data_IF_587345349458
#
_entry.id   IF_587345349458
#
_cell.length_a   1.000
_cell.length_b   1.000
_cell.length_c   1.000
_cell.angle_alpha   90.00
_cell.angle_beta   90.00
_cell.angle_gamma   90.00
#
_symmetry.space_group_name_H-M   'P 1'
#
loop_
_entity.id
_entity.type
_entity.pdbx_description
1 polymer ?
#
# COMPACT_ATOMS: atom_id res chain seq x y z
N UNK A 1 -4.81 35.74 14.68
CA UNK A 1 -3.82 35.62 15.51
C UNK A 1 -2.85 34.69 14.85
N UNK A 2 -1.72 35.01 14.02
CA UNK A 2 -0.64 34.13 13.23
C UNK A 2 -0.40 33.36 14.41
N UNK A 3 -0.40 32.23 13.97
CA UNK A 3 0.92 31.32 15.01
C UNK A 3 2.07 31.16 14.92
N UNK A 4 2.94 31.64 15.57
CA UNK A 4 4.54 31.34 14.96
C UNK A 4 4.81 29.92 14.96
N UNK A 5 4.65 29.11 14.79
CA UNK A 5 5.23 27.73 14.81
C UNK A 5 6.29 27.54 14.10
N UNK A 6 7.43 26.89 15.43
CA UNK A 6 8.88 27.07 15.41
C UNK A 6 8.52 25.18 15.30
N UNK A 7 9.41 25.36 13.30
CA UNK A 7 9.22 23.44 12.85
C UNK A 7 10.74 23.19 12.99
N UNK A 8 11.19 22.21 12.96
CA UNK A 8 12.82 21.66 12.49
C UNK A 8 12.67 21.46 11.37
N UNK A 9 12.99 23.22 10.57
CA UNK A 9 14.19 22.75 9.08
C UNK A 9 15.03 22.04 9.31
N UNK A 10 15.15 21.30 9.25
CA UNK A 10 16.74 20.41 9.30
C UNK A 10 17.96 21.05 8.71
N UNK A 11 18.10 21.94 8.59
CA UNK A 11 19.28 22.40 8.23
C UNK A 11 20.86 22.34 8.81
N UNK A 12 21.47 21.31 9.20
CA UNK A 12 22.53 20.53 10.12
C UNK A 12 22.54 21.62 11.25
N UNK A 13 21.37 20.96 12.44
CA UNK A 13 20.92 21.64 13.71
C UNK A 13 20.41 22.72 13.67
N UNK A 14 19.81 23.79 12.63
CA UNK A 14 19.58 25.08 12.81
C UNK A 14 18.33 24.91 13.01
N UNK A 15 17.70 25.62 13.85
CA UNK A 15 16.24 25.79 13.80
C UNK A 15 15.82 27.14 12.65
N UNK A 16 14.49 27.11 11.91
CA UNK A 16 14.12 28.14 11.19
C UNK A 16 12.73 28.34 11.88
N UNK A 17 12.48 29.74 11.52
CA UNK A 17 11.29 30.57 12.25
C UNK A 17 10.51 30.48 10.78
N UNK A 18 9.47 29.70 10.70
CA UNK A 18 8.30 29.43 10.06
C UNK A 18 6.56 29.96 10.67
N UNK A 19 6.16 31.08 9.12
CA UNK A 19 4.81 31.77 9.65
C UNK A 19 4.22 31.22 8.38
N UNK A 20 3.03 30.64 9.05
CA UNK A 20 2.28 30.08 8.04
C UNK A 20 0.86 30.96 7.44
N UNK A 21 0.96 31.69 6.01
CA UNK A 21 0.31 32.68 5.71
C UNK A 21 -0.33 32.15 4.46
N UNK A 22 -1.69 32.33 4.18
CA UNK A 22 -2.16 31.49 3.17
C UNK A 22 -2.12 30.61 2.96
N UNK A 23 -2.40 28.84 3.83
CA UNK A 23 -2.38 28.18 3.83
C UNK A 23 -0.99 27.42 3.72
N UNK A 24 0.24 28.14 3.13
CA UNK A 24 1.90 28.37 2.93
C UNK A 24 2.68 28.57 3.86
N UNK A 25 3.77 27.75 4.21
CA UNK A 25 4.81 28.31 5.02
C UNK A 25 6.00 29.12 4.15
N UNK A 26 6.06 29.83 5.34
CA UNK A 26 6.76 30.87 4.96
C UNK A 26 8.09 31.73 5.83
N UNK A 27 9.08 32.17 5.27
CA UNK A 27 10.48 31.84 6.37
C UNK A 27 10.93 33.44 7.09
N UNK A 28 11.09 33.94 8.23
CA UNK A 28 11.74 35.15 8.13
C UNK A 28 12.91 35.53 7.54
N UNK A 29 13.79 36.13 6.68
CA UNK A 29 14.80 35.99 6.06
C UNK A 29 16.05 37.03 6.65
N UNK A 30 15.88 37.79 7.45
CA UNK A 30 16.25 38.86 8.35
C UNK A 30 17.38 37.76 9.21
N UNK A 31 16.51 37.17 9.90
CA UNK A 31 17.15 36.60 10.85
C UNK A 31 18.23 35.51 10.02
N UNK A 32 17.61 34.70 9.32
CA UNK A 32 18.93 33.78 8.37
C UNK A 32 20.44 34.82 8.44
N UNK A 33 19.73 36.07 7.14
CA UNK A 33 20.51 36.61 6.66
C UNK A 33 21.76 37.34 7.46
N UNK A 34 21.16 37.61 8.80
CA UNK A 34 22.09 38.58 9.76
C UNK A 34 22.65 36.99 10.34
N UNK A 35 22.12 35.93 10.92
CA UNK A 35 22.72 35.06 11.58
C UNK A 35 23.98 34.27 10.82
N UNK A 36 23.56 33.95 9.25
CA UNK A 36 25.06 33.98 8.05
C UNK A 36 26.00 34.95 8.20
N UNK A 37 26.18 36.12 8.77
CA UNK A 37 26.90 37.45 8.83
C UNK A 37 26.77 38.26 7.74
N UNK A 38 25.62 38.14 6.80
CA UNK A 38 25.38 38.25 5.32
C UNK A 38 24.80 40.16 5.79
N UNK A 39 24.72 40.75 5.09
CA UNK A 39 24.26 42.46 5.01
C UNK A 39 22.44 41.91 4.56
N UNK A 40 21.83 42.00 5.35
CA UNK A 40 20.51 42.60 5.13
C UNK A 40 20.41 43.04 3.84
N UNK A 41 20.34 44.76 4.30
CA UNK A 41 19.71 45.64 3.00
C UNK A 41 20.50 45.25 1.39
N UNK A 42 21.41 44.83 1.60
CA UNK A 42 21.86 43.83 0.22
C UNK A 42 21.38 42.96 -0.33
N UNK A 43 20.89 41.83 0.68
CA UNK A 43 19.80 40.35 0.40
C UNK A 43 18.92 40.59 -0.03
N UNK A 44 18.24 41.44 0.69
CA UNK A 44 16.75 42.21 0.60
C UNK A 44 16.78 42.87 -0.70
N UNK A 45 17.22 43.24 -1.17
CA UNK A 45 17.48 43.93 -2.95
C UNK A 45 17.40 42.92 -3.40
N UNK A 46 18.26 41.65 -3.50
CA UNK A 46 18.52 40.70 -4.32
C UNK A 46 17.38 40.00 -3.81
N UNK A 47 16.90 39.69 -3.16
CA UNK A 47 15.40 39.29 -3.07
C UNK A 47 14.04 39.68 -3.29
N UNK A 48 14.05 40.52 -3.15
CA UNK A 48 13.31 41.49 -4.04
C UNK A 48 13.33 41.63 -5.68
N UNK A 49 14.30 41.57 -6.26
CA UNK A 49 14.81 41.51 -7.73
C UNK A 49 13.89 40.19 -8.45
N UNK A 50 14.53 38.97 -7.37
CA UNK A 50 14.70 37.78 -8.05
C UNK A 50 13.10 36.66 -7.63
N UNK A 51 12.61 36.91 -6.15
CA UNK A 51 11.72 36.50 -5.35
C UNK A 51 10.23 37.15 -5.17
N UNK A 52 10.38 38.67 -5.78
CA UNK A 52 9.41 39.76 -5.38
C UNK A 52 7.73 39.17 -5.51
N UNK A 53 7.13 38.06 -6.39
CA UNK A 53 6.20 37.36 -5.96
C UNK A 53 5.55 36.52 -4.58
N UNK A 54 7.28 36.03 -4.52
CA UNK A 54 7.05 35.03 -3.24
C UNK A 54 7.24 35.61 -2.59
N UNK A 55 7.84 36.76 -1.80
CA UNK A 55 7.96 37.73 -0.88
C UNK A 55 6.34 38.61 -0.25
N UNK A 56 6.58 38.43 1.14
CA UNK A 56 5.13 39.03 1.88
C UNK A 56 6.01 39.99 2.88
N UNK A 57 5.80 41.27 3.25
CA UNK A 57 5.47 41.76 4.59
C UNK A 57 4.82 41.62 5.28
N UNK A 58 5.02 41.04 6.73
CA UNK A 58 4.08 40.66 7.81
C UNK A 58 4.47 41.49 8.95
N UNK A 59 3.46 41.94 9.75
CA UNK A 59 3.52 42.62 10.47
C UNK A 59 3.33 41.51 11.75
N UNK A 60 4.35 41.02 12.39
CA UNK A 60 4.79 39.85 13.14
C UNK A 60 6.01 40.62 14.50
N UNK A 61 5.45 39.81 15.76
CA UNK A 61 6.45 39.80 16.83
C UNK A 61 7.14 38.45 17.23
N UNK A 62 8.43 38.56 16.40
CA UNK A 62 9.46 37.54 16.60
C UNK A 62 9.63 37.06 18.04
N UNK A 63 10.06 35.30 18.61
CA UNK A 63 10.50 35.27 19.58
C UNK A 63 11.45 36.26 19.81
N UNK A 64 11.45 36.81 21.46
CA UNK A 64 12.77 37.72 21.62
C UNK A 64 12.68 39.14 21.22
N UNK A 65 11.77 39.62 20.77
CA UNK A 65 11.53 41.16 20.48
C UNK A 65 9.90 41.61 21.02
N UNK A 66 9.92 42.55 21.90
CA UNK A 66 8.73 43.17 22.57
C UNK A 66 7.98 43.84 21.78
N UNK A 67 8.26 44.12 20.00
CA UNK A 67 7.57 45.17 19.75
C UNK A 67 7.03 44.41 18.20
N UNK A 68 5.78 44.77 17.68
CA UNK A 68 5.15 43.99 16.55
C UNK A 68 6.15 44.52 15.17
N UNK A 69 6.77 44.21 14.46
CA UNK A 69 7.52 44.99 13.12
C UNK A 69 7.10 44.09 12.21
N UNK A 70 7.92 44.87 11.36
CA UNK A 70 7.06 44.27 9.54
C UNK A 70 8.37 43.50 9.34
N UNK A 71 8.32 42.21 9.09
CA UNK A 71 9.07 41.59 8.92
C UNK A 71 8.92 40.70 7.71
N UNK A 72 9.98 40.68 6.67
CA UNK A 72 9.59 40.43 4.99
C UNK A 72 10.63 38.85 5.15
N UNK A 73 9.31 38.17 4.54
CA UNK A 73 9.03 36.80 4.68
C UNK A 73 9.38 36.27 3.37
N UNK A 74 10.06 35.25 2.92
CA UNK A 74 10.04 34.71 1.92
C UNK A 74 9.12 33.15 1.55
N UNK A 75 8.32 32.65 1.04
CA UNK A 75 8.24 31.18 0.91
C UNK A 75 8.69 29.90 0.96
N UNK A 76 8.87 29.11 1.94
CA UNK A 76 9.82 28.53 2.09
C UNK A 76 10.33 27.70 0.60
N UNK A 77 9.60 27.09 0.28
CA UNK A 77 9.57 26.57 -1.42
C UNK A 77 10.79 27.42 -2.14
N UNK A 78 11.33 28.92 -1.79
CA UNK A 78 11.84 29.42 -2.66
C UNK A 78 12.92 29.44 -2.14
N UNK A 79 13.34 29.17 -0.21
CA UNK A 79 14.47 29.17 0.24
C UNK A 79 15.78 28.47 -0.30
N UNK A 80 15.67 27.19 -0.93
CA UNK A 80 16.82 26.66 -1.78
C UNK A 80 17.33 27.45 -2.57
N UNK A 81 16.32 28.27 -3.70
CA UNK A 81 16.56 29.10 -4.68
C UNK A 81 17.46 29.83 -4.39
N UNK A 82 17.32 30.47 -3.32
CA UNK A 82 18.39 31.56 -2.45
C UNK A 82 19.40 31.32 -1.84
N UNK A 83 19.70 30.24 -0.92
CA UNK A 83 20.69 29.62 -0.77
C UNK A 83 21.79 29.18 -1.56
N UNK A 84 21.05 28.99 -2.54
CA UNK A 84 22.13 28.67 -3.82
C UNK A 84 22.72 29.80 -4.45
N UNK A 85 22.35 31.18 -4.22
CA UNK A 85 23.05 32.24 -4.40
C UNK A 85 23.98 32.94 -3.89
N UNK A 86 24.17 32.20 -2.76
CA UNK A 86 25.23 32.52 -1.56
C UNK A 86 26.41 32.75 -2.39
N UNK A 87 27.23 33.34 -2.09
CA UNK A 87 28.84 33.23 -1.86
C UNK A 87 29.13 32.71 -0.59
N UNK A 88 29.48 31.34 -0.42
CA UNK A 88 30.59 31.39 0.79
C UNK A 88 31.63 31.39 1.23
N UNK A 89 32.16 32.21 0.20
CA UNK A 89 33.48 33.55 0.91
C UNK A 89 33.29 34.27 1.78
N UNK A 90 31.68 34.57 1.78
CA UNK A 90 31.60 36.00 2.39
C UNK A 90 30.07 35.75 3.67
N UNK A 91 30.04 34.57 3.74
CA UNK A 91 29.57 33.90 5.04
C UNK A 91 30.03 34.03 6.03
N UNK A 92 29.90 33.89 7.49
CA UNK A 92 30.61 33.53 8.48
C UNK A 92 31.67 32.19 8.56
N UNK A 93 32.95 31.78 9.23
CA UNK A 93 33.85 31.00 8.60
C UNK A 93 33.15 29.63 9.20
N UNK A 94 32.65 30.04 10.74
CA UNK A 94 31.87 28.90 11.41
C UNK A 94 30.61 27.66 10.10
N UNK A 95 30.07 28.70 9.38
CA UNK A 95 28.77 28.63 8.53
C UNK A 95 29.12 28.01 6.81
N UNK A 96 30.62 28.29 6.78
CA UNK A 96 31.00 28.24 5.32
C UNK A 96 31.06 26.93 4.55
N UNK A 97 31.43 25.91 5.80
CA UNK A 97 31.44 24.45 5.23
C UNK A 97 29.68 23.58 4.97
N UNK A 98 29.11 24.38 5.97
CA UNK A 98 27.56 24.10 5.70
C UNK A 98 26.65 24.21 4.63
N UNK A 99 27.29 25.97 4.25
CA UNK A 99 26.90 26.33 2.46
C UNK A 99 26.83 25.60 1.97
N UNK A 100 28.51 25.06 1.91
CA UNK A 100 29.07 24.77 0.55
C UNK A 100 28.55 23.09 0.43
N UNK A 101 28.19 22.63 1.79
CA UNK A 101 27.79 21.40 1.51
C UNK A 101 26.02 21.51 1.57
N UNK A 102 25.47 22.09 1.72
CA UNK A 102 23.52 22.52 1.15
C UNK A 102 24.09 22.66 -0.55
N UNK A 103 24.68 23.62 -0.99
CA UNK A 103 25.00 23.66 -2.34
C UNK A 103 25.27 22.52 -3.03
N UNK A 104 26.36 22.04 -2.73
CA UNK A 104 26.44 20.67 -3.36
C UNK A 104 25.49 19.47 -3.46
N UNK A 105 24.75 19.24 -2.21
CA UNK A 105 23.56 18.72 -2.43
C UNK A 105 22.42 19.56 -2.88
N UNK A 106 22.40 20.46 -3.60
CA UNK A 106 21.00 21.10 -4.32
C UNK A 106 21.54 20.60 -5.83
N UNK A 107 23.08 20.55 -5.85
CA UNK A 107 23.59 20.12 -7.52
C UNK A 107 23.19 19.16 -8.03
N UNK A 108 23.53 17.96 -6.75
CA UNK A 108 23.13 16.57 -6.61
C UNK A 108 21.69 16.32 -6.94
N UNK A 109 21.28 17.01 -6.38
CA UNK A 109 19.51 17.14 -6.12
C UNK A 109 18.70 17.36 -7.74
N UNK A 110 19.26 17.99 -8.19
CA UNK A 110 18.66 18.95 -9.68
C UNK A 110 19.57 17.98 -10.68
N UNK A 111 20.35 17.61 -10.58
CA UNK A 111 21.45 16.64 -11.57
C UNK A 111 20.47 15.46 -12.01
N UNK A 112 20.15 14.97 -10.48
CA UNK A 112 19.00 13.59 -10.07
C UNK A 112 17.97 13.57 -10.43
N UNK A 113 17.40 14.72 -10.48
CA UNK A 113 15.77 15.24 -11.05
C UNK A 113 15.68 15.18 -11.96
N UNK A 114 16.68 15.88 -12.98
CA UNK A 114 16.66 15.86 -14.66
C UNK A 114 17.15 14.67 -15.38
N UNK A 115 18.25 14.32 -15.03
CA UNK A 115 18.84 13.36 -15.72
C UNK A 115 18.44 11.73 -15.03
N UNK A 116 17.89 11.43 -14.28
CA UNK A 116 17.47 10.10 -13.16
C UNK A 116 15.82 10.08 -13.34
N UNK A 117 14.86 11.29 -13.29
CA UNK A 117 13.45 11.84 -13.10
C UNK A 117 13.19 11.78 -12.31
N UNK A 118 14.15 11.92 -10.48
CA UNK A 118 13.50 11.75 -9.64
C UNK A 118 15.10 11.75 -8.04
N UNK A 119 15.20 12.60 -7.74
CA UNK A 119 15.80 13.11 -6.64
C UNK A 119 15.68 13.09 -5.05
N UNK A 120 15.88 12.65 -4.13
CA UNK A 120 15.93 11.76 -2.88
C UNK A 120 16.49 12.50 -1.86
N UNK A 121 16.17 13.24 -0.83
CA UNK A 121 16.81 14.01 0.08
C UNK A 121 16.93 12.38 1.39
N UNK A 122 18.15 11.51 1.49
CA UNK A 122 18.18 10.42 2.39
C UNK A 122 18.31 10.91 3.83
N UNK A 123 17.89 12.33 4.17
CA UNK A 123 18.07 12.11 5.81
C UNK A 123 16.59 12.47 5.54
N UNK A 124 15.54 12.42 5.05
CA UNK A 124 14.05 12.11 5.14
C UNK A 124 14.28 10.61 4.72
N UNK A 125 14.30 9.46 5.55
CA UNK A 125 13.90 8.11 5.31
C UNK A 125 13.56 8.09 3.97
N UNK A 126 14.36 7.50 3.78
CA UNK A 126 14.43 7.43 1.86
C UNK A 126 13.39 7.04 0.80
N UNK A 127 13.96 6.92 -0.23
CA UNK A 127 13.53 6.06 -1.42
C UNK A 127 13.47 4.89 -1.28
N UNK A 128 14.34 4.31 -0.58
CA UNK A 128 14.37 2.55 -0.20
C UNK A 128 13.38 2.44 0.65
N UNK A 129 12.84 3.31 1.88
CA UNK A 129 12.02 3.36 2.80
C UNK A 129 10.95 3.33 2.01
N UNK A 130 10.60 4.11 0.79
CA UNK A 130 9.44 4.58 0.18
C UNK A 130 8.98 3.10 -0.95
N UNK A 131 10.14 2.59 -1.05
CA UNK A 131 10.09 1.42 -2.41
C UNK A 131 9.66 0.52 -0.98
N UNK A 132 10.45 -0.23 -0.32
CA UNK A 132 10.07 -1.08 0.50
C UNK A 132 8.33 -0.99 1.41
N UNK A 133 8.27 0.31 1.99
CA UNK A 133 6.76 0.80 2.19
C UNK A 133 5.85 0.13 0.64
N UNK A 134 5.84 0.56 -0.17
CA UNK A 134 5.17 -0.11 -1.45
C UNK A 134 5.23 -1.38 -2.12
N UNK A 135 6.67 -2.60 -1.32
CA UNK A 135 6.83 -3.56 -1.75
C UNK A 135 5.72 -4.37 -0.64
N UNK A 136 5.79 -3.50 0.63
CA UNK A 136 5.05 -3.99 1.84
C UNK A 136 3.66 -3.86 1.74
N UNK A 137 3.07 -3.04 1.58
CA UNK A 137 1.77 -2.90 0.51
C UNK A 137 1.17 -4.08 -0.36
N UNK A 138 2.20 -3.72 -1.44
CA UNK A 138 2.04 -5.31 -2.18
C UNK A 138 1.43 -6.41 -2.37
N UNK A 139 2.90 -6.95 -0.96
CA UNK A 139 2.70 -8.26 -0.67
C UNK A 139 1.71 -8.78 0.25
N UNK A 140 1.42 -7.42 1.29
CA UNK A 140 0.01 -7.61 1.83
C UNK A 140 -1.58 -7.69 1.21
N UNK A 141 -0.92 -6.86 0.29
CA UNK A 141 -2.53 -6.91 -0.84
C UNK A 141 -2.61 -8.36 -1.87
N UNK A 142 -1.33 -8.94 -1.74
CA UNK A 142 -1.16 -10.11 -2.46
C UNK A 142 -1.38 -11.35 -1.41
N UNK A 143 -1.12 -11.16 -0.52
CA UNK A 143 -1.23 -12.03 0.95
C UNK A 143 -3.04 -12.28 0.98
N UNK A 144 -3.99 -11.23 0.98
CA UNK A 144 -5.02 -11.17 1.29
C UNK A 144 -5.78 -11.64 -0.11
N UNK A 145 -5.32 -11.53 -1.54
CA UNK A 145 -5.81 -12.29 -2.90
C UNK A 145 -5.77 -13.51 -2.79
N UNK A 146 -4.32 -14.22 -1.92
CA UNK A 146 -3.87 -15.35 -2.85
C UNK A 146 -4.96 -16.65 -1.86
N UNK A 147 -5.10 -17.43 -2.60
CA UNK A 147 -6.12 -18.28 -2.37
C UNK A 147 -5.88 -19.50 -1.07
N UNK A 148 -4.51 -20.18 -1.74
CA UNK A 148 -3.56 -21.11 -1.91
C UNK A 148 -2.60 -20.38 -0.23
N UNK A 149 -2.70 -21.74 0.82
CA UNK A 149 -2.21 -21.01 2.30
C UNK A 149 -0.97 -21.49 2.42
N UNK A 150 -0.55 -22.07 1.74
CA UNK A 150 1.11 -22.34 1.30
C UNK A 150 2.13 -21.20 1.03
N UNK A 151 1.42 -20.67 -0.04
CA UNK A 151 1.91 -19.66 -0.96
C UNK A 151 1.41 -18.15 0.33
N UNK A 152 0.37 -17.91 0.63
CA UNK A 152 0.08 -17.01 1.53
C UNK A 152 1.34 -17.45 2.96
N UNK A 153 1.81 -18.21 3.55
CA UNK A 153 2.81 -18.64 4.13
C UNK A 153 3.85 -17.54 4.28
N UNK A 154 4.29 -18.31 2.89
CA UNK A 154 5.69 -17.78 2.32
C UNK A 154 5.66 -16.00 1.86
N UNK A 155 4.34 -15.67 1.68
CA UNK A 155 4.66 -14.26 1.13
C UNK A 155 4.50 -13.59 2.85
N UNK A 156 3.78 -14.35 3.73
CA UNK A 156 4.04 -13.49 5.18
C UNK A 156 5.19 -13.33 5.56
N UNK A 157 6.07 -14.37 5.58
CA UNK A 157 7.36 -14.12 5.65
C UNK A 157 8.50 -13.06 5.08
N UNK A 158 8.40 -13.33 3.75
CA UNK A 158 8.86 -11.94 3.05
C UNK A 158 8.08 -10.58 3.96
N UNK A 159 6.85 -10.54 4.20
CA UNK A 159 6.35 -9.21 4.72
C UNK A 159 6.65 -9.07 6.13
N UNK A 160 7.11 -9.68 7.10
CA UNK A 160 7.79 -9.66 8.51
C UNK A 160 8.93 -9.51 7.97
N UNK A 161 9.79 -9.99 7.24
CA UNK A 161 11.49 -9.38 6.92
C UNK A 161 11.24 -7.60 6.31
N UNK A 162 10.37 -7.47 5.43
CA UNK A 162 10.21 -5.72 5.36
C UNK A 162 9.02 -5.18 6.35
N UNK A 163 8.59 -6.19 7.15
CA UNK A 163 8.13 -4.76 8.21
C UNK A 163 9.21 -4.25 9.58
N UNK A 164 10.40 -5.74 9.37
CA UNK A 164 11.36 -5.34 10.78
C UNK A 164 12.24 -4.13 9.98
N UNK A 165 12.51 -4.03 9.00
CA UNK A 165 12.92 -3.23 8.24
C UNK A 165 12.49 -1.77 8.29
N UNK A 166 11.13 -1.72 8.27
CA UNK A 166 10.14 -0.51 8.31
C UNK A 166 9.99 -0.27 10.00
N UNK A 167 10.25 -1.43 11.22
CA UNK A 167 10.31 -0.79 12.31
C UNK A 167 8.58 -0.92 12.81
N UNK A 168 7.73 -2.40 12.45
CA UNK A 168 6.26 -2.02 12.29
C UNK A 168 5.87 -4.01 13.00
N UNK A 169 5.36 -4.44 13.81
CA UNK A 169 4.36 -4.98 14.20
C UNK A 169 3.60 -5.87 12.97
N UNK A 170 3.29 -6.50 13.19
CA UNK A 170 2.87 -7.47 11.78
C UNK A 170 1.86 -8.17 12.47
N UNK A 171 0.67 -8.45 12.58
CA UNK A 171 -0.78 -9.28 13.08
C UNK A 171 -0.16 -10.64 12.63
N UNK A 172 -0.92 -12.00 13.56
CA UNK A 172 -0.88 -12.96 13.35
C UNK A 172 -0.95 -13.38 11.40
N UNK A 173 -0.38 -14.21 10.70
CA UNK A 173 -1.35 -14.73 9.30
C UNK A 173 -2.62 -14.67 9.02
N UNK A 174 -3.24 -15.56 10.29
CA UNK A 174 -4.53 -15.92 10.42
C UNK A 174 -5.30 -14.24 10.59
N UNK A 175 -4.53 -13.62 11.22
CA UNK A 175 -5.76 -12.19 11.54
C UNK A 175 -5.62 -11.50 10.03
N UNK A 176 -4.95 -12.07 9.07
CA UNK A 176 -4.68 -10.67 8.49
C UNK A 176 -5.29 -11.59 6.41
N UNK A 177 -5.55 -12.74 6.96
CA UNK A 177 -5.97 -13.53 5.23
C UNK A 177 -6.82 -14.90 5.78
N UNK A 178 -6.83 -14.92 7.41
CA UNK A 178 -7.80 -15.99 7.51
C UNK A 178 -7.16 -17.36 7.84
N UNK A 179 -7.79 -18.12 8.73
CA UNK A 179 -7.48 -19.29 9.34
C UNK A 179 -6.92 -20.16 7.82
N UNK A 180 -5.62 -21.01 8.80
CA UNK A 180 -5.53 -22.26 7.70
C UNK A 180 -6.56 -23.05 7.17
N UNK A 181 -7.24 -23.36 5.99
CA UNK A 181 -8.10 -24.32 5.57
C UNK A 181 -8.16 -25.71 6.31
N UNK A 182 -9.58 -26.28 6.33
CA UNK A 182 -9.31 -27.58 6.97
C UNK A 182 -9.74 -28.15 5.61
N UNK A 183 -10.00 -29.61 5.59
CA UNK A 183 -10.51 -30.61 4.63
C UNK A 183 -11.83 -30.44 4.90
N UNK A 184 -12.57 -30.44 3.59
CA UNK A 184 -13.90 -29.63 3.44
C UNK A 184 -14.30 -28.37 3.51
N UNK A 185 -13.33 -27.10 3.76
CA UNK A 185 -13.56 -26.18 3.32
C UNK A 185 -13.63 -25.22 1.48
N UNK A 186 -14.12 -24.63 1.48
CA UNK A 186 -14.96 -24.17 0.21
C UNK A 186 -13.88 -23.45 -0.41
N UNK A 187 -12.43 -22.81 0.39
CA UNK A 187 -11.59 -22.17 -0.32
C UNK A 187 -10.08 -23.22 -0.87
N UNK A 188 -11.01 -24.12 -0.22
CA UNK A 188 -9.87 -25.61 -1.06
C UNK A 188 -10.11 -25.82 -2.56
N UNK A 189 -11.14 -25.45 -2.75
CA UNK A 189 -11.88 -25.72 -4.53
C UNK A 189 -11.18 -24.93 -5.35
N UNK A 190 -10.49 -25.24 -6.49
CA UNK A 190 -10.87 -24.52 -7.68
C UNK A 190 -11.49 -24.03 -7.95
N UNK A 191 -11.49 -22.57 -9.10
CA UNK A 191 -12.62 -21.84 -9.58
C UNK A 191 -13.93 -22.70 -10.21
N UNK A 192 -13.87 -23.80 -10.84
CA UNK A 192 -14.63 -24.78 -11.48
C UNK A 192 -15.39 -25.84 -10.93
N UNK A 193 -14.35 -25.97 -9.80
CA UNK A 193 -14.94 -26.85 -8.59
C UNK A 193 -15.57 -26.53 -7.41
N UNK A 194 -14.93 -25.06 -7.14
CA UNK A 194 -16.34 -24.20 -6.50
C UNK A 194 -17.66 -24.20 -7.34
N UNK A 195 -17.61 -23.81 -8.55
CA UNK A 195 -18.80 -22.87 -9.16
C UNK A 195 -19.83 -24.28 -9.21
N UNK A 196 -18.67 -25.26 -9.50
CA UNK A 196 -19.53 -26.81 -9.22
C UNK A 196 -20.13 -27.32 -8.34
N UNK A 197 -19.94 -26.74 -7.02
CA UNK A 197 -20.74 -27.29 -5.79
C UNK A 197 -21.53 -26.26 -5.69
N UNK A 198 -21.33 -24.60 -5.64
CA UNK A 198 -22.42 -23.75 -5.75
C UNK A 198 -23.58 -23.98 -6.48
N UNK A 199 -23.66 -24.50 -7.85
CA UNK A 199 -24.38 -24.73 -8.85
C UNK A 199 -24.86 -26.23 -7.70
N UNK A 200 -24.28 -27.10 -7.40
CA UNK A 200 -25.05 -28.37 -6.70
C UNK A 200 -25.93 -27.82 -5.38
N UNK A 201 -25.46 -27.22 -4.48
CA UNK A 201 -25.74 -26.46 -3.24
C UNK A 201 -27.35 -25.91 -3.46
N UNK A 202 -26.82 -25.01 -4.50
CA UNK A 202 -28.23 -24.26 -5.07
C UNK A 202 -29.26 -24.86 -5.69
N UNK A 203 -29.13 -25.98 -6.56
CA UNK A 203 -30.17 -27.19 -7.09
C UNK A 203 -30.51 -28.16 -6.36
N UNK A 204 -29.70 -28.36 -5.56
CA UNK A 204 -30.02 -29.79 -4.35
C UNK A 204 -31.03 -29.58 -3.39
N UNK A 205 -32.04 -30.24 -3.28
CA UNK A 205 -32.68 -29.74 -2.33
C UNK A 205 -32.87 -31.19 -1.01
N UNK A 206 -32.25 -31.32 0.42
CA UNK A 206 -32.46 -32.60 1.13
C UNK A 206 -33.95 -33.42 1.22
N UNK A 207 -35.19 -32.68 1.15
CA UNK A 207 -36.81 -32.75 1.04
C UNK A 207 -36.91 -33.90 -0.66
N UNK A 208 -36.55 -33.25 -1.63
CA UNK A 208 -36.57 -33.98 -2.66
C UNK A 208 -35.45 -33.43 -3.81
N UNK A 209 -34.49 -34.96 -3.14
CA UNK A 209 -33.29 -35.15 -4.31
C UNK A 209 -33.80 -34.93 -5.58
N UNK A 210 -32.89 -34.27 -6.41
CA UNK A 210 -32.60 -33.75 -8.21
C UNK A 210 -31.05 -34.35 -8.43
N UNK A 211 -30.34 -34.39 -7.44
CA UNK A 211 -29.15 -34.46 -8.52
C UNK A 211 -28.16 -35.54 -7.39
N UNK A 212 -28.66 -35.33 -6.48
CA UNK A 212 -27.79 -37.08 -5.21
C UNK A 212 -28.65 -38.00 -5.27
N UNK A 213 -27.65 -39.02 -5.82
CA UNK A 213 -28.35 -40.62 -5.78
C UNK A 213 -28.22 -40.98 -5.40
N UNK A 214 -27.08 -40.49 -4.08
CA UNK A 214 -27.12 -41.81 -3.05
C UNK A 214 -28.72 -41.76 -2.07
N UNK A 215 -28.90 -42.64 -1.63
CA UNK A 215 -29.86 -42.74 -0.43
C UNK A 215 -29.06 -42.36 1.05
N UNK A 216 -27.92 -42.44 0.74
CA UNK A 216 -27.01 -42.40 1.97
C UNK A 216 -27.06 -40.66 2.19
N UNK A 217 -27.72 -40.26 3.30
CA UNK A 217 -27.38 -38.32 3.63
C UNK A 217 -25.26 -38.03 3.68
N UNK A 218 -24.64 -38.65 4.31
CA UNK A 218 -23.44 -38.65 4.32
C UNK A 218 -22.96 -38.62 3.12
N UNK A 219 -22.99 -39.37 1.73
CA UNK A 219 -22.77 -39.77 0.95
C UNK A 219 -23.04 -38.50 -0.58
N UNK A 220 -22.39 -37.57 -1.14
CA UNK A 220 -23.39 -37.06 -2.19
C UNK A 220 -22.71 -37.91 -3.45
N UNK A 221 -23.45 -38.70 -4.32
CA UNK A 221 -23.50 -39.44 -5.60
C UNK A 221 -24.06 -38.21 -6.77
N UNK A 222 -23.21 -38.03 -7.97
CA UNK A 222 -23.62 -37.26 -8.96
C UNK A 222 -23.74 -37.72 -10.20
N UNK A 223 -24.33 -37.93 -10.92
CA UNK A 223 -23.66 -38.00 -12.30
C UNK A 223 -23.54 -37.30 -12.86
N UNK A 224 -22.53 -37.08 -13.77
CA UNK A 224 -22.30 -35.57 -14.20
C UNK A 224 -23.10 -35.03 -15.47
N UNK A 225 -23.20 -36.05 -16.26
CA UNK A 225 -23.82 -35.71 -17.65
C UNK A 225 -25.40 -35.35 -17.13
N UNK A 226 -26.22 -35.98 -16.06
CA UNK A 226 -27.38 -35.64 -16.13
C UNK A 226 -27.10 -34.33 -15.64
N UNK A 227 -26.14 -33.72 -14.44
CA UNK A 227 -26.53 -32.22 -13.59
C UNK A 227 -25.88 -31.78 -14.72
N UNK A 228 -25.15 -31.76 -15.89
CA UNK A 228 -24.73 -30.68 -16.59
C UNK A 228 -26.02 -30.46 -17.17
N UNK A 229 -26.80 -31.64 -18.08
CA UNK A 229 -28.01 -31.00 -18.74
C UNK A 229 -28.91 -30.42 -17.64
N UNK A 230 -29.14 -30.69 -16.37
CA UNK A 230 -29.78 -30.13 -15.61
C UNK A 230 -29.31 -29.03 -15.51
N UNK A 231 -28.26 -28.21 -15.14
CA UNK A 231 -28.28 -27.12 -15.01
C UNK A 231 -28.42 -26.04 -16.90
N UNK A 232 -28.51 -26.82 -17.76
CA UNK A 232 -28.32 -26.53 -19.28
C UNK A 232 -29.82 -26.19 -19.59
N UNK A 233 -30.68 -26.84 -18.99
CA UNK A 233 -32.21 -26.90 -18.89
C UNK A 233 -32.71 -25.70 -18.10
N UNK A 234 -32.09 -25.17 -17.26
CA UNK A 234 -32.04 -23.95 -16.43
C UNK A 234 -31.76 -22.47 -16.84
N UNK A 235 -31.25 -22.84 -18.15
CA UNK A 235 -30.39 -21.47 -18.38
C UNK A 235 -28.69 -21.73 -17.69
N UNK A 236 -28.44 -22.40 -16.98
CA UNK A 236 -26.87 -22.31 -15.94
C UNK A 236 -25.96 -22.88 -16.79
N UNK A 237 -24.78 -22.56 -16.37
CA UNK A 237 -23.74 -22.16 -17.12
C UNK A 237 -22.57 -23.45 -16.23
N UNK A 238 -22.68 -24.64 -17.13
CA UNK A 238 -21.69 -26.02 -15.92
C UNK A 238 -20.37 -25.68 -16.63
N UNK A 239 -19.53 -26.02 -15.04
CA UNK A 239 -18.16 -26.01 -15.13
C UNK A 239 -18.24 -27.22 -16.27
N UNK A 240 -16.93 -27.63 -17.28
CA UNK A 240 -17.15 -28.48 -18.06
C UNK A 240 -16.56 -29.71 -17.57
N UNK A 241 -17.23 -30.68 -17.86
CA UNK A 241 -17.18 -32.27 -17.07
C UNK A 241 -16.00 -32.59 -16.85
N UNK A 242 -14.91 -32.79 -18.09
CA UNK A 242 -13.19 -32.87 -17.41
C UNK A 242 -12.48 -31.64 -17.18
N UNK A 243 -12.92 -30.64 -17.42
CA UNK A 243 -12.26 -30.27 -16.01
C UNK A 243 -12.55 -29.97 -14.59
N UNK A 244 -13.54 -30.79 -14.06
CA UNK A 244 -14.04 -30.54 -12.68
C UNK A 244 -13.66 -31.87 -12.13
N UNK A 245 -13.93 -33.07 -13.70
CA UNK A 245 -13.14 -34.61 -13.20
C UNK A 245 -11.62 -34.49 -12.44
N UNK A 246 -10.98 -33.27 -13.78
CA UNK A 246 -9.45 -33.42 -13.66
C UNK A 246 -9.23 -33.08 -12.09
N UNK A 247 -10.14 -31.83 -10.97
CA UNK A 247 -9.47 -30.71 -10.33
C UNK A 247 -10.21 -31.47 -8.99
N UNK A 248 -11.28 -32.06 -8.96
CA UNK A 248 -11.68 -33.33 -7.78
C UNK A 248 -10.36 -33.51 -7.08
N UNK A 249 -10.16 -33.81 -5.56
CA UNK A 249 -9.55 -34.12 -4.88
C UNK A 249 -10.43 -34.44 -3.51
N UNK A 250 -9.84 -34.78 -2.37
CA UNK A 250 -9.81 -35.26 -1.23
C UNK A 250 -10.06 -34.64 -0.09
N UNK A 251 -9.33 -33.23 -0.11
CA UNK A 251 -9.40 -32.37 0.38
C UNK A 251 -10.82 -30.95 -0.31
N UNK A 252 -11.46 -31.43 -1.00
CA UNK A 252 -12.99 -30.74 -1.53
C UNK A 252 -13.52 -30.45 -0.31
N UNK A 253 -14.78 -29.28 -0.75
CA UNK A 253 -15.65 -28.70 0.32
C UNK A 253 -16.06 -30.62 0.69
N UNK A 254 -16.45 -30.87 -0.28
CA UNK A 254 -16.84 -32.19 -0.34
C UNK A 254 -15.64 -33.45 -1.08
N UNK A 255 -15.24 -33.73 0.22
CA UNK A 255 -13.84 -34.98 -0.52
C UNK A 255 -14.45 -35.62 -1.55
N UNK A 256 -13.47 -36.16 -2.36
CA UNK A 256 -14.19 -36.87 -3.52
C UNK A 256 -13.38 -38.22 -2.99
N UNK A 257 -14.27 -39.58 -2.73
CA UNK A 257 -14.58 -40.95 -2.85
C UNK A 257 -13.83 -41.63 -3.88
N UNK A 258 -14.54 -41.29 -5.06
CA UNK A 258 -14.32 -41.95 -6.41
C UNK A 258 -15.41 -41.83 -6.82
N UNK A 259 -15.51 -43.51 -8.13
CA UNK A 259 -16.58 -43.57 -8.68
C UNK A 259 -17.27 -44.98 -8.34
N UNK A 260 -18.71 -45.21 -8.57
CA UNK A 260 -19.15 -45.93 -7.84
C UNK A 260 -20.47 -46.38 -8.70
N UNK A 261 -20.83 -47.53 -8.88
CA UNK A 261 -22.31 -47.52 -8.96
C UNK A 261 -23.46 -47.73 -7.85
N UNK A 262 -24.06 -46.73 -7.96
CA UNK A 262 -25.43 -46.65 -7.05
C UNK A 262 -26.42 -47.23 -7.39
N UNK A 263 -27.40 -47.29 -6.71
CA UNK A 263 -28.83 -47.06 -7.07
C UNK A 263 -29.35 -45.85 -6.51
N UNK A 264 -30.04 -45.26 -7.62
CA UNK A 264 -30.61 -43.84 -7.76
C UNK A 264 -31.52 -43.96 -6.77
N UNK A 265 -31.57 -43.08 -5.43
CA UNK A 265 -32.68 -42.70 -5.03
C UNK A 265 -33.89 -41.12 -5.76
N UNK A 266 -33.30 -41.41 -6.95
CA UNK A 266 -34.23 -40.42 -7.42
C UNK A 266 -35.07 -41.30 -8.64
N UNK A 267 -34.26 -42.62 -9.37
CA UNK A 267 -34.69 -42.65 -10.59
C UNK A 267 -34.99 -44.54 -9.82
N UNK A 268 -34.77 -44.83 -9.14
CA UNK A 268 -34.76 -46.37 -8.58
C UNK A 268 -33.65 -47.68 -9.46
N UNK A 269 -32.74 -46.71 -10.20
CA UNK A 269 -31.55 -46.90 -11.22
C UNK A 269 -30.53 -47.29 -10.43
N UNK A 270 -29.90 -48.28 -11.00
CA UNK A 270 -28.13 -48.49 -11.11
C UNK A 270 -27.36 -47.46 -11.89
N UNK A 271 -26.56 -46.67 -11.10
CA UNK A 271 -26.45 -45.37 -12.25
C UNK A 271 -24.43 -45.45 -11.86
N UNK A 272 -24.07 -44.87 -12.85
CA UNK A 272 -22.50 -44.80 -12.30
C UNK A 272 -22.01 -43.16 -11.39
N UNK A 273 -22.11 -42.83 -10.55
CA UNK A 273 -21.90 -41.98 -10.18
C UNK A 273 -20.27 -41.18 -9.36
N UNK A 274 -20.42 -39.98 -9.62
CA UNK A 274 -19.07 -39.38 -8.72
C UNK A 274 -19.18 -39.72 -7.40
N UNK A 275 -18.38 -40.01 -6.29
CA UNK A 275 -18.95 -40.23 -4.82
C UNK A 275 -18.45 -39.11 -4.07
N UNK A 276 -18.85 -38.36 -3.01
CA UNK A 276 -18.02 -37.32 -2.58
C UNK A 276 -18.65 -37.71 -0.80
N UNK A 277 -17.34 -36.98 0.21
CA UNK A 277 -18.40 -37.14 1.67
C UNK A 277 -19.29 -36.07 1.75
N UNK A 278 -20.32 -35.82 2.28
CA UNK A 278 -21.00 -34.60 2.91
C UNK A 278 -19.68 -34.25 4.03
#
# INVERSE_FOLDING_TARGET
MNKCNIFPFDFHEDKLYLIEHKSEPYVAMKHIVEGMGLDWKAQYRRLKQRFNICMVEMTMQIPGDDQRRLVSCLALRKLPGWLMTINANKVKPEVRDKVIQYQQECDDALYDYWTKGVAINIRLKGKDWLMIFEQFHKVLTEISRQREYGIRKVLYEDLKSLADILGRDVPELDDISGREPEIGDPCRDSDALFEFWDLFDMLETPATPRLNHSPDPEIIAIEPFEFSQFCKNKDLEFPGINVVRREMHTRSRYPFEGHREIESAITGKLIKCWTFRR
#
